data_IF_532585076289
#
_entry.id   IF_532585076289
#
_cell.length_a   1.000
_cell.length_b   1.000
_cell.length_c   1.000
_cell.angle_alpha   90.00
_cell.angle_beta   90.00
_cell.angle_gamma   90.00
#
_symmetry.space_group_name_H-M   'P 1'
#
loop_
_entity.id
_entity.type
_entity.pdbx_description
1 polymer ?
#
# COMPACT_ATOMS: atom_id res chain seq x y z
N UNK A 1 -1.49 2.73 1.64
CA UNK A 1 -1.61 2.17 2.76
C UNK A 1 -2.65 0.82 3.15
N UNK A 2 -3.48 1.09 3.55
CA UNK A 2 -4.33 0.04 4.32
C UNK A 2 -4.89 -0.47 3.39
N UNK A 3 -5.12 -0.37 2.37
CA UNK A 3 -5.36 -0.95 0.89
C UNK A 3 -4.26 -2.01 0.85
N UNK A 4 -3.41 -1.91 0.55
CA UNK A 4 -2.08 -3.02 0.63
C UNK A 4 -1.84 -3.94 1.74
N UNK A 5 -2.78 -3.08 2.81
CA UNK A 5 -2.06 -3.79 3.96
C UNK A 5 -3.36 -5.27 4.39
N UNK A 6 -4.58 -4.93 3.88
CA UNK A 6 -5.46 -5.43 4.15
C UNK A 6 -5.43 -6.89 2.82
N UNK A 7 -4.96 -6.64 1.54
CA UNK A 7 -4.74 -7.30 0.60
C UNK A 7 -4.24 -8.37 0.79
N UNK A 8 -2.55 -7.81 1.54
CA UNK A 8 -1.24 -8.64 2.31
C UNK A 8 -1.69 -10.04 2.91
N UNK A 9 -2.81 -9.39 3.81
CA UNK A 9 -3.25 -10.33 4.88
C UNK A 9 -4.31 -11.15 4.70
N UNK A 10 -5.02 -10.52 3.84
CA UNK A 10 -6.38 -11.81 3.25
C UNK A 10 -5.57 -12.64 2.43
N UNK A 11 -4.74 -12.07 1.50
CA UNK A 11 -4.50 -13.21 -0.08
C UNK A 11 -3.28 -13.82 0.02
N UNK A 12 -2.27 -13.12 0.95
CA UNK A 12 -0.45 -13.36 1.10
C UNK A 12 0.06 -13.03 -0.34
N UNK A 13 -0.05 -11.85 -0.53
CA UNK A 13 -0.04 -11.44 -2.20
C UNK A 13 0.15 -10.05 -1.98
N UNK A 14 0.97 -8.94 -2.52
CA UNK A 14 1.09 -7.63 -2.98
C UNK A 14 -0.06 -7.12 -3.71
N UNK A 15 -0.58 -5.90 -2.89
CA UNK A 15 -1.20 -4.85 -4.06
C UNK A 15 -0.98 -4.27 -4.66
N UNK A 16 -0.15 -3.45 -4.92
CA UNK A 16 0.48 -2.40 -5.49
C UNK A 16 2.09 -2.88 -6.06
N UNK A 17 2.45 -3.42 -5.10
CA UNK A 17 4.25 -3.84 -5.21
C UNK A 17 4.96 -2.71 -4.42
N UNK A 18 4.54 -1.64 -4.60
CA UNK A 18 5.17 -0.57 -3.80
C UNK A 18 5.87 -0.75 -2.39
N UNK A 19 6.42 0.01 -2.25
CA UNK A 19 7.29 -0.45 -0.35
C UNK A 19 5.98 0.36 0.48
N UNK A 20 5.84 -0.45 1.72
CA UNK A 20 6.20 1.14 2.53
C UNK A 20 6.70 1.55 3.55
N UNK A 21 6.56 2.89 3.96
CA UNK A 21 7.02 3.56 5.19
C UNK A 21 6.66 3.57 6.13
N UNK A 22 6.94 3.79 7.68
CA UNK A 22 6.34 4.59 8.51
C UNK A 22 7.24 6.43 8.48
N UNK A 23 5.94 6.86 7.96
CA UNK A 23 6.28 8.47 8.64
C UNK A 23 5.81 8.77 9.84
N UNK A 24 5.98 10.48 10.17
CA UNK A 24 5.65 10.92 11.51
C UNK A 24 3.81 11.11 11.74
N UNK A 25 3.29 10.92 10.42
CA UNK A 25 1.95 11.19 10.86
C UNK A 25 1.14 9.91 10.38
N UNK A 26 2.10 8.95 9.81
CA UNK A 26 1.18 7.39 8.93
C UNK A 26 1.48 6.67 8.28
N UNK A 27 1.87 5.40 8.50
CA UNK A 27 2.17 5.23 7.28
C UNK A 27 1.66 5.15 5.81
N UNK A 28 2.84 5.16 5.08
CA UNK A 28 2.26 5.65 3.59
C UNK A 28 3.16 4.52 2.33
N UNK A 29 2.70 4.35 1.63
CA UNK A 29 3.32 4.07 0.27
C UNK A 29 4.43 4.65 -0.60
N UNK A 30 5.49 4.07 -0.99
CA UNK A 30 6.71 5.19 -1.54
C UNK A 30 6.31 5.68 -2.49
N UNK A 31 5.65 5.39 -3.50
CA UNK A 31 5.55 5.86 -4.71
C UNK A 31 4.25 6.81 -4.53
N UNK A 32 3.48 6.62 -3.17
CA UNK A 32 2.26 7.70 -2.87
C UNK A 32 3.38 8.94 -2.27
N UNK A 33 4.00 8.51 -1.83
CA UNK A 33 5.20 9.79 -0.72
C UNK A 33 5.82 10.61 -2.18
N UNK A 34 6.52 9.82 -2.83
CA UNK A 34 7.11 10.55 -3.57
C UNK A 34 6.06 11.58 -4.41
N UNK A 35 4.85 11.38 -4.66
CA UNK A 35 3.77 12.11 -4.93
C UNK A 35 3.63 13.86 -4.30
N UNK A 36 3.69 13.43 -3.20
CA UNK A 36 3.66 14.39 -2.03
C UNK A 36 4.93 15.28 -1.93
N UNK A 37 5.86 14.65 -2.39
CA UNK A 37 7.44 15.26 -2.25
C UNK A 37 7.57 16.04 -3.68
N UNK A 38 6.91 15.81 -4.75
CA UNK A 38 7.20 15.97 -5.73
C UNK A 38 8.46 15.32 -6.90
N UNK A 39 8.33 14.44 -6.04
CA UNK A 39 9.59 13.74 -6.90
C UNK A 39 8.56 12.67 -8.02
N UNK A 40 9.50 12.04 -9.39
CA UNK A 40 8.73 11.55 -10.21
C UNK A 40 8.45 10.03 -9.61
N UNK A 41 7.20 9.63 -10.17
CA UNK A 41 6.89 8.21 -9.65
C UNK A 41 5.60 7.79 -10.50
N UNK A 42 5.64 6.43 -10.71
CA UNK A 42 4.88 6.21 -11.59
C UNK A 42 3.32 6.59 -11.61
N UNK A 43 3.47 7.04 -9.89
CA UNK A 43 1.62 7.52 -9.54
C UNK A 43 1.15 8.33 -10.05
N UNK A 44 2.45 9.02 -10.61
CA UNK A 44 2.22 10.43 -11.03
C UNK A 44 0.83 10.84 -12.40
N UNK A 45 0.76 9.99 -12.99
CA UNK A 45 -0.26 10.15 -14.45
C UNK A 45 -1.43 10.16 -13.75
N UNK A 46 -2.00 11.35 -14.34
CA UNK A 46 -3.44 11.23 -13.44
C UNK A 46 -3.74 12.37 -12.09
N UNK A 47 -2.51 12.62 -11.94
CA UNK A 47 -2.46 13.90 -10.62
C UNK A 47 -2.26 15.17 -10.90
N UNK A 48 -3.23 16.28 -10.40
CA UNK A 48 -2.31 17.60 -10.94
C UNK A 48 -2.10 18.41 -9.33
N UNK A 49 -0.78 18.98 -8.88
CA UNK A 49 -0.74 19.17 -8.00
C UNK A 49 -1.20 21.06 -7.92
N UNK A 50 -2.15 21.17 -7.34
CA UNK A 50 -3.19 22.63 -6.50
C UNK A 50 -2.92 23.84 -5.21
N UNK A 51 -2.62 24.68 -5.20
CA UNK A 51 -2.44 25.58 -3.99
C UNK A 51 -3.24 24.49 -2.63
N UNK A 52 -4.48 23.46 -2.46
CA UNK A 52 -4.96 22.52 -1.54
C UNK A 52 -4.19 20.93 -1.65
N UNK A 53 -3.34 20.98 -2.38
CA UNK A 53 -2.07 19.34 -2.85
C UNK A 53 -2.67 18.61 -3.39
N UNK A 54 -2.42 17.22 -3.95
CA UNK A 54 -2.97 16.48 -4.35
C UNK A 54 -4.26 16.73 -5.16
N UNK A 55 -4.44 16.46 -6.55
CA UNK A 55 -6.11 16.49 -6.96
C UNK A 55 -5.74 15.24 -8.28
N UNK A 56 -7.44 14.66 -7.91
CA UNK A 56 -7.14 13.69 -9.72
C UNK A 56 -7.54 14.76 -11.02
N UNK A 57 -6.74 14.67 -11.34
CA UNK A 57 -7.01 15.57 -12.82
C UNK A 57 -8.21 15.56 -13.79
N UNK A 58 -9.29 16.01 -14.07
CA UNK A 58 -10.29 15.99 -14.01
C UNK A 58 -10.36 15.16 -15.94
N UNK A 59 -9.50 15.19 -16.78
CA UNK A 59 -8.87 15.08 -17.88
C UNK A 59 -8.71 13.14 -17.81
N UNK A 60 -8.51 13.00 -16.58
CA UNK A 60 -8.07 11.27 -16.26
C UNK A 60 -9.01 10.61 -15.91
N UNK A 61 -8.96 9.43 -16.35
CA UNK A 61 -10.50 8.30 -16.09
C UNK A 61 -9.42 7.38 -15.81
N UNK A 62 -9.58 7.02 -14.69
CA UNK A 62 -9.05 5.89 -14.17
C UNK A 62 -9.25 4.62 -14.86
N UNK A 63 -8.32 3.75 -15.36
CA UNK A 63 -8.81 2.04 -15.75
C UNK A 63 -8.61 1.38 -15.06
N UNK A 64 -9.76 0.45 -14.45
CA UNK A 64 -9.44 -0.85 -14.11
C UNK A 64 -8.96 -2.26 -14.88
N UNK A 65 -9.26 -1.92 -15.93
CA UNK A 65 -8.60 -3.03 -16.57
C UNK A 65 -7.65 -4.24 -16.19
N UNK A 66 -6.84 -3.37 -15.50
CA UNK A 66 -5.58 -4.40 -14.87
C UNK A 66 -5.72 -4.84 -13.41
N UNK A 67 -6.56 -4.49 -12.83
CA UNK A 67 -7.14 -4.80 -11.57
C UNK A 67 -7.92 -5.92 -11.56
N UNK A 68 -7.80 -7.27 -10.45
CA UNK A 68 -8.53 -8.45 -10.46
C UNK A 68 -9.73 -7.85 -9.57
N UNK A 69 -11.19 -9.10 -9.62
CA UNK A 69 -12.06 -8.78 -8.63
C UNK A 69 -11.87 -8.73 -6.87
N UNK A 70 -10.57 -9.17 -6.91
CA UNK A 70 -10.24 -9.19 -5.25
C UNK A 70 -9.25 -8.13 -5.14
N UNK A 71 -8.97 -7.18 -6.05
CA UNK A 71 -8.05 -5.85 -5.89
C UNK A 71 -9.23 -4.88 -5.57
N UNK A 72 -10.49 -4.89 -6.65
CA UNK A 72 -11.36 -3.94 -6.47
C UNK A 72 -12.12 -3.79 -5.48
N UNK A 73 -12.58 -5.37 -4.88
CA UNK A 73 -13.29 -6.08 -3.32
C UNK A 73 -12.65 -5.48 -2.33
N UNK A 74 -10.85 -5.42 -2.39
CA UNK A 74 -10.74 -4.77 -1.26
C UNK A 74 -10.12 -3.32 -1.09
N UNK A 75 -9.98 -3.21 -2.65
CA UNK A 75 -10.06 -1.49 -2.13
C UNK A 75 -11.23 -0.74 -1.77
N UNK A 76 -12.79 -1.11 -1.81
CA UNK A 76 -14.48 -1.23 -2.48
C UNK A 76 -14.02 -1.36 -0.73
N UNK A 77 -14.06 -2.12 0.00
CA UNK A 77 -13.77 -2.70 1.21
C UNK A 77 -13.49 -1.20 2.23
N UNK A 78 -11.98 -1.27 1.98
CA UNK A 78 -11.31 -0.49 2.70
C UNK A 78 -11.97 1.38 2.19
N UNK A 79 -12.57 1.47 0.96
CA UNK A 79 -12.95 2.79 1.16
C UNK A 79 -14.39 2.67 1.94
N UNK A 80 -15.01 1.77 1.93
CA UNK A 80 -16.61 1.72 2.50
C UNK A 80 -16.13 1.85 3.78
N UNK A 81 -15.23 1.52 4.71
CA UNK A 81 -14.48 1.68 6.40
C UNK A 81 -13.86 3.17 6.78
N UNK A 82 -13.14 3.59 5.80
CA UNK A 82 -12.35 4.52 6.16
C UNK A 82 -12.04 6.10 4.99
N UNK A 83 -12.79 5.34 4.18
CA UNK A 83 -13.09 6.46 3.07
C UNK A 83 -13.96 7.45 3.48
N UNK A 84 -14.50 7.89 4.27
CA UNK A 84 -15.38 8.97 5.00
C UNK A 84 -14.88 9.53 6.37
N UNK A 85 -14.09 9.04 6.95
CA UNK A 85 -13.17 9.61 8.04
C UNK A 85 -12.21 10.50 7.61
N UNK A 86 -12.40 11.80 8.69
CA UNK A 86 -11.46 13.09 8.26
C UNK A 86 -9.83 12.41 8.42
N UNK A 87 -8.49 13.00 8.35
CA UNK A 87 -7.16 12.75 8.77
C UNK A 87 -6.82 12.68 10.07
N UNK A 88 -7.67 13.43 11.02
CA UNK A 88 -7.77 13.33 12.64
C UNK A 88 -8.44 11.96 12.77
N UNK A 89 -9.49 11.93 12.63
CA UNK A 89 -10.04 10.74 13.22
C UNK A 89 -9.28 9.35 12.75
N UNK A 90 -8.52 9.45 11.46
CA UNK A 90 -7.86 8.61 11.02
C UNK A 90 -6.11 8.02 11.66
N UNK A 91 -5.81 9.39 12.32
CA UNK A 91 -4.65 9.39 13.35
C UNK A 91 -5.07 8.90 14.54
N UNK A 92 -5.70 9.13 14.75
CA UNK A 92 -6.63 8.61 16.25
C UNK A 92 -6.67 7.06 16.04
N UNK A 93 -7.33 6.01 14.92
CA UNK A 93 -7.78 5.22 14.89
C UNK A 93 -5.66 4.60 15.10
N UNK A 94 -4.86 5.00 14.01
CA UNK A 94 -3.56 4.40 14.31
C UNK A 94 -2.88 4.58 15.22
N UNK A 95 -3.30 5.40 16.52
CA UNK A 95 -2.57 5.83 18.09
C UNK A 95 -3.80 4.61 18.35
N UNK A 96 -4.14 3.96 18.18
CA UNK A 96 -5.14 2.83 19.16
C UNK A 96 -4.77 1.78 18.12
N UNK A 97 -3.79 1.56 17.41
CA UNK A 97 -3.25 0.57 17.11
C UNK A 97 -3.97 -0.70 15.83
N UNK A 98 -4.98 0.24 15.03
CA UNK A 98 -5.00 0.39 13.63
C UNK A 98 -4.20 -0.56 12.81
N UNK A 99 -2.90 0.07 12.82
CA UNK A 99 -1.40 -0.43 12.17
C UNK A 99 -0.36 -0.65 13.51
N UNK A 100 -0.65 -1.59 13.99
CA UNK A 100 0.50 -2.30 14.96
C UNK A 100 2.28 -1.91 15.00
N UNK A 101 1.95 -2.52 13.21
CA UNK A 101 3.64 -2.05 12.73
C UNK A 101 4.23 -1.01 12.44
N UNK A 102 2.98 0.03 12.49
CA UNK A 102 3.74 1.53 12.61
C UNK A 102 4.20 1.96 14.05
N UNK A 103 4.82 3.07 14.09
CA UNK A 103 5.04 3.40 15.31
C UNK A 103 5.25 4.71 15.31
N UNK A 104 4.51 6.03 15.87
CA UNK A 104 4.33 7.33 16.02
C UNK A 104 5.96 7.86 15.70
N UNK A 105 6.33 8.49 15.18
CA UNK A 105 7.56 9.79 15.24
C UNK A 105 8.90 9.04 15.11
N UNK A 106 8.65 7.60 14.08
CA UNK A 106 9.38 7.20 13.72
C UNK A 106 9.27 7.06 12.22
N UNK A 107 10.31 6.79 11.60
CA UNK A 107 10.89 6.85 9.85
C UNK A 107 11.81 5.91 9.75
N UNK A 108 10.95 4.73 9.42
CA UNK A 108 11.65 3.58 8.90
C UNK A 108 10.21 2.52 8.24
N UNK A 109 11.13 1.62 6.82
CA UNK A 109 10.70 0.99 6.38
C UNK A 109 9.40 -0.19 7.15
N UNK A 110 8.15 -0.34 6.36
CA UNK A 110 7.46 -1.16 6.81
C UNK A 110 7.21 -2.49 6.10
N UNK A 111 8.51 -3.55 6.30
CA UNK A 111 8.32 -5.00 5.68
C UNK A 111 6.83 -5.60 5.61
N UNK A 112 6.91 -6.50 4.62
CA UNK A 112 5.70 -7.60 4.65
C UNK A 112 5.61 -7.83 5.95
N UNK A 113 6.59 -8.71 6.33
CA UNK A 113 6.93 -9.28 7.55
C UNK A 113 6.26 -9.03 8.85
N UNK A 114 6.56 -7.46 8.93
CA UNK A 114 6.16 -6.59 10.06
C UNK A 114 4.50 -6.49 9.80
N UNK A 115 4.11 -6.58 8.19
CA UNK A 115 2.65 -6.15 8.11
C UNK A 115 2.02 -7.43 8.74
N UNK A 116 2.95 -8.57 8.17
CA UNK A 116 1.89 -9.97 8.69
C UNK A 116 1.80 -11.03 9.90
N UNK A 117 3.18 -10.36 10.37
CA UNK A 117 3.09 -10.47 12.33
C UNK A 117 2.24 -9.61 13.30
N UNK A 118 2.12 -8.17 12.66
CA UNK A 118 0.95 -7.73 13.23
C UNK A 118 -0.57 -7.81 12.55
N UNK A 119 -0.86 -8.52 11.92
CA UNK A 119 -2.01 -9.56 11.41
C UNK A 119 -1.98 -10.55 12.05
N UNK A 120 -1.49 -11.07 12.93
CA UNK A 120 -1.22 -12.21 13.60
C UNK A 120 -0.79 -13.91 12.53
N UNK A 121 -0.50 -13.40 11.66
CA UNK A 121 0.12 -14.82 10.95
C UNK A 121 1.27 -15.26 11.49
N UNK A 122 1.05 -16.76 11.57
CA UNK A 122 2.04 -17.57 12.50
C UNK A 122 3.28 -17.90 11.36
N UNK A 123 3.93 -18.04 12.18
CA UNK A 123 5.64 -18.27 11.24
C UNK A 123 5.47 -18.63 10.22
N UNK A 124 5.02 -20.41 9.78
CA UNK A 124 4.75 -20.93 9.23
C UNK A 124 4.01 -20.37 7.49
N UNK A 125 2.84 -19.44 8.10
CA UNK A 125 2.33 -18.54 6.94
C UNK A 125 3.06 -17.41 6.14
N UNK A 126 3.91 -16.79 7.29
CA UNK A 126 5.13 -15.87 6.47
C UNK A 126 6.56 -16.97 6.12
N UNK A 127 6.83 -17.86 6.25
CA UNK A 127 7.53 -18.48 5.70
C UNK A 127 7.11 -18.53 4.41
N UNK A 128 6.04 -19.52 4.47
CA UNK A 128 5.17 -20.05 2.72
C UNK A 128 5.16 -18.52 2.12
N UNK A 129 4.82 -17.29 2.62
CA UNK A 129 4.76 -15.99 2.17
C UNK A 129 6.14 -15.34 1.44
N UNK A 130 6.95 -15.51 1.87
CA UNK A 130 7.89 -15.41 1.55
C UNK A 130 8.63 -16.17 0.46
N UNK A 131 8.86 -17.47 0.49
CA UNK A 131 8.97 -18.30 -0.42
C UNK A 131 8.14 -17.95 -2.03
N UNK A 132 6.64 -17.35 -1.54
CA UNK A 132 6.36 -17.27 -2.94
C UNK A 132 6.15 -15.85 -3.44
N UNK A 133 7.16 -15.30 -2.41
CA UNK A 133 7.24 -13.73 -3.47
C UNK A 133 8.97 -13.96 -4.28
N UNK A 134 9.59 -14.35 -3.45
CA UNK A 134 10.82 -14.90 -3.91
C UNK A 134 10.59 -15.62 -5.52
N UNK A 135 9.62 -16.77 -5.32
CA UNK A 135 9.57 -17.29 -6.68
C UNK A 135 8.92 -16.78 -7.63
N UNK A 136 8.33 -15.33 -7.77
CA UNK A 136 7.62 -14.68 -8.11
C UNK A 136 8.40 -13.31 -8.93
N UNK A 137 9.13 -13.06 -7.50
CA UNK A 137 10.16 -12.23 -8.31
C UNK A 137 11.45 -12.84 -9.29
N UNK A 138 11.77 -14.20 -9.07
CA UNK A 138 13.04 -15.06 -9.77
C UNK A 138 11.94 -14.71 -11.49
N UNK A 139 11.22 -15.21 -11.33
CA UNK A 139 10.22 -15.30 -12.43
C UNK A 139 9.88 -14.47 -12.99
N UNK A 140 9.80 -12.87 -12.81
CA UNK A 140 9.59 -11.78 -13.22
C UNK A 140 10.94 -11.08 -14.02
N UNK A 141 12.24 -11.52 -13.08
CA UNK A 141 13.49 -11.33 -13.77
C UNK A 141 13.84 -12.37 -14.72
N UNK A 142 13.30 -13.24 -14.77
CA UNK A 142 13.40 -14.30 -16.35
C UNK A 142 12.68 -13.85 -17.29
N UNK A 143 11.36 -13.17 -17.23
CA UNK A 143 10.90 -12.76 -17.92
C UNK A 143 11.39 -11.19 -18.72
N UNK A 144 12.07 -10.47 -17.87
CA UNK A 144 12.62 -9.44 -18.26
C UNK A 144 13.71 -9.66 -19.01
N UNK A 145 14.89 -11.20 -18.92
CA UNK A 145 15.97 -11.35 -20.05
C UNK A 145 15.49 -11.49 -21.33
N UNK A 146 14.52 -11.92 -21.61
CA UNK A 146 13.71 -12.70 -22.63
C UNK A 146 12.81 -11.89 -23.35
N UNK A 147 12.93 -10.79 -23.09
CA UNK A 147 12.44 -9.10 -23.81
C UNK A 147 13.74 -8.77 -24.27
#
# INVERSE_FOLDING_TARGET
YLAERAFLLRHAERFTGSSAEALPDGPMLTDVAALFSGEASPAADGFARGPHGLRLATTCKPSFDHLSAADIETADSIWAQFGKLSEAELKVLLQNGLCPEWQSGVTATITDTQILVAGGKTPREIAAFLENLKEADDLAKVQQKLI
#
